data_IF_415383134475
#
_entry.id   IF_415383134475
#
_cell.length_a   1.000
_cell.length_b   1.000
_cell.length_c   1.000
_cell.angle_alpha   90.00
_cell.angle_beta   90.00
_cell.angle_gamma   90.00
#
_symmetry.space_group_name_H-M   'P 1'
#
loop_
_entity.id
_entity.type
_entity.pdbx_description
1 polymer ?
#
# COMPACT_ATOMS: atom_id res chain seq x y z
N UNK A 1 -0.05 -27.52 12.21
CA UNK A 1 -0.71 -27.88 12.05
C UNK A 1 -1.54 -28.17 10.75
N UNK A 2 -1.92 -29.40 10.64
CA UNK A 2 -2.32 -29.64 9.27
C UNK A 2 -3.42 -29.00 8.52
N UNK A 3 -4.37 -28.68 9.06
CA UNK A 3 -5.32 -27.75 8.71
C UNK A 3 -4.59 -26.44 7.87
N UNK A 4 -3.54 -25.68 8.72
CA UNK A 4 -2.91 -24.87 8.21
C UNK A 4 -2.17 -25.00 7.08
N UNK A 5 -1.53 -26.11 6.92
CA UNK A 5 -0.62 -26.58 5.88
C UNK A 5 -1.47 -27.16 4.62
N UNK A 6 -2.80 -27.47 4.83
CA UNK A 6 -3.54 -28.08 3.76
C UNK A 6 -4.41 -26.56 3.62
N UNK A 7 -4.18 -25.66 4.28
CA UNK A 7 -5.04 -24.19 3.41
C UNK A 7 -3.66 -23.50 3.09
N UNK A 8 -2.66 -23.51 3.09
CA UNK A 8 -1.57 -22.91 2.36
C UNK A 8 -1.39 -23.36 0.86
N UNK A 9 -1.61 -25.20 1.01
CA UNK A 9 -1.68 -25.78 -0.08
C UNK A 9 -2.54 -25.39 -1.32
N UNK A 10 -3.51 -25.26 -0.86
CA UNK A 10 -4.94 -24.43 -1.36
C UNK A 10 -4.50 -23.21 -2.00
N UNK A 11 -4.39 -22.16 -1.17
CA UNK A 11 -4.12 -20.95 -1.68
C UNK A 11 -2.82 -20.82 -2.63
N UNK A 12 -1.58 -22.14 -2.41
CA UNK A 12 -0.15 -21.89 -3.79
C UNK A 12 -1.17 -21.91 -4.92
N UNK A 13 -1.72 -23.55 -4.70
CA UNK A 13 -2.43 -24.16 -5.74
C UNK A 13 -3.23 -22.91 -7.02
N UNK A 14 -4.20 -22.06 -5.88
CA UNK A 14 -5.12 -20.97 -6.75
C UNK A 14 -4.41 -19.94 -7.39
N UNK A 15 -2.89 -19.51 -6.51
CA UNK A 15 -2.09 -18.44 -6.92
C UNK A 15 -1.54 -19.34 -8.59
N UNK A 16 -0.75 -20.41 -8.44
CA UNK A 16 -0.16 -20.52 -9.52
C UNK A 16 -1.53 -20.72 -10.93
N UNK A 17 -2.86 -21.04 -10.37
CA UNK A 17 -3.48 -21.19 -12.07
C UNK A 17 -4.02 -19.62 -12.08
N UNK A 18 -4.16 -18.77 -11.22
CA UNK A 18 -4.06 -17.38 -11.43
C UNK A 18 -3.06 -16.69 -12.13
N UNK A 19 -1.62 -16.95 -12.21
CA UNK A 19 -0.81 -16.42 -12.53
C UNK A 19 -0.42 -17.10 -14.18
N UNK A 20 -0.81 -18.55 -14.31
CA UNK A 20 -0.79 -19.55 -15.45
C UNK A 20 -2.12 -18.95 -16.38
N UNK A 21 -2.64 -18.40 -15.93
CA UNK A 21 -3.98 -17.60 -16.63
C UNK A 21 -4.18 -16.31 -16.75
N UNK A 22 -2.79 -16.12 -16.90
CA UNK A 22 -2.12 -14.60 -17.31
C UNK A 22 -2.47 -13.52 -16.56
N UNK A 23 -2.75 -13.58 -14.98
CA UNK A 23 -2.49 -12.53 -13.85
C UNK A 23 -1.18 -12.04 -13.40
N UNK A 24 -0.56 -11.17 -13.44
CA UNK A 24 0.58 -10.56 -13.13
C UNK A 24 0.79 -10.67 -11.82
N UNK A 25 2.14 -11.75 -11.22
CA UNK A 25 2.11 -11.89 -9.81
C UNK A 25 2.26 -10.78 -8.94
N UNK A 26 2.52 -9.13 -9.43
CA UNK A 26 2.64 -8.60 -8.60
C UNK A 26 1.29 -7.45 -8.86
N UNK A 27 0.05 -8.03 -9.29
CA UNK A 27 -0.95 -8.66 -8.74
C UNK A 27 -1.65 -9.04 -7.57
N UNK A 28 -1.27 -10.07 -7.28
CA UNK A 28 -1.37 -11.08 -6.52
C UNK A 28 -0.58 -10.32 -5.05
N UNK A 29 -1.73 -9.92 -4.13
CA UNK A 29 -1.09 -8.62 -3.07
C UNK A 29 -0.71 -9.88 -1.45
N UNK A 30 -1.69 -10.85 -1.21
CA UNK A 30 -1.37 -11.69 -0.24
C UNK A 30 -2.17 -13.01 -0.53
N UNK A 31 -1.45 -13.63 0.16
CA UNK A 31 -1.55 -15.07 -0.40
C UNK A 31 -1.08 -15.88 0.92
N UNK A 32 -2.31 -16.53 2.09
CA UNK A 32 -1.60 -17.09 3.09
C UNK A 32 -3.17 -17.69 3.47
N UNK A 33 -2.72 -19.13 3.84
CA UNK A 33 -3.69 -20.45 4.62
C UNK A 33 -4.20 -19.39 6.06
N UNK A 34 -5.42 -19.75 5.95
CA UNK A 34 -6.00 -19.26 7.65
C UNK A 34 -5.99 -20.55 8.42
N UNK A 35 -5.99 -21.93 8.09
CA UNK A 35 -6.56 -22.78 8.61
C UNK A 35 -7.53 -23.31 8.77
N UNK A 36 -8.46 -23.06 10.19
CA UNK A 36 -9.28 -23.66 10.69
C UNK A 36 -9.88 -22.35 10.56
N UNK A 37 -11.11 -21.53 9.39
CA UNK A 37 -11.46 -20.27 9.64
C UNK A 37 -12.83 -20.71 9.11
N UNK A 38 -14.16 -21.20 10.22
CA UNK A 38 -15.10 -21.55 9.81
C UNK A 38 -16.63 -20.39 9.37
N UNK A 39 -16.86 -20.79 8.29
CA UNK A 39 -18.14 -19.52 8.27
C UNK A 39 -19.52 -19.89 8.60
N UNK A 40 -19.70 -21.36 9.01
CA UNK A 40 -20.71 -21.99 9.48
C UNK A 40 -20.05 -22.61 10.44
N UNK A 41 -21.00 -23.01 11.47
CA UNK A 41 -20.39 -23.99 12.85
C UNK A 41 -21.29 -25.37 12.05
N UNK A 42 -20.31 -26.36 12.07
CA UNK A 42 -20.64 -27.38 12.43
C UNK A 42 -21.95 -28.20 12.91
N UNK A 43 -23.23 -28.53 12.46
CA UNK A 43 -24.13 -29.43 12.99
C UNK A 43 -24.05 -30.70 12.61
N UNK A 44 -24.94 -31.60 13.35
CA UNK A 44 -24.84 -32.95 13.46
C UNK A 44 -26.05 -32.94 11.73
N UNK A 45 -26.56 -31.99 11.44
CA UNK A 45 -28.01 -32.40 10.81
C UNK A 45 -27.31 -31.86 9.20
N UNK A 46 -26.04 -30.90 9.39
CA UNK A 46 -25.85 -30.44 8.44
C UNK A 46 -24.10 -30.59 7.78
N UNK A 47 -23.44 -31.27 8.10
CA UNK A 47 -21.78 -31.26 8.27
C UNK A 47 -21.54 -31.68 6.68
N UNK A 48 -21.72 -32.33 6.31
CA UNK A 48 -21.57 -32.36 4.67
C UNK A 48 -21.33 -31.05 3.75
N UNK A 49 -22.26 -30.54 3.99
CA UNK A 49 -22.96 -29.03 3.32
C UNK A 49 -21.72 -28.08 3.88
N UNK A 50 -21.78 -27.91 4.86
CA UNK A 50 -21.19 -27.05 6.15
C UNK A 50 -19.30 -27.15 5.47
N UNK A 51 -19.00 -28.33 5.85
CA UNK A 51 -17.83 -28.41 5.35
C UNK A 51 -17.33 -28.34 3.97
N UNK A 52 -18.13 -28.26 2.98
CA UNK A 52 -17.99 -28.07 1.49
C UNK A 52 -18.18 -25.98 1.42
N UNK A 53 -18.48 -25.69 2.31
CA UNK A 53 -18.94 -24.28 2.52
C UNK A 53 -17.72 -23.92 3.13
N UNK A 54 -16.83 -24.39 3.95
CA UNK A 54 -15.91 -23.92 5.13
C UNK A 54 -14.31 -24.50 4.09
N UNK A 55 -14.98 -25.28 3.39
CA UNK A 55 -13.57 -25.75 2.24
C UNK A 55 -13.60 -25.07 0.82
N UNK A 56 -12.97 -23.62 1.18
CA UNK A 56 -12.67 -22.63 0.57
C UNK A 56 -11.17 -21.67 -0.05
N UNK A 57 -11.36 -21.55 -0.63
CA UNK A 57 -10.46 -20.16 -0.73
C UNK A 57 -11.18 -18.95 -1.38
N UNK A 58 -10.85 -18.00 -0.73
CA UNK A 58 -11.15 -16.24 -0.82
C UNK A 58 -10.65 -15.73 -1.16
N UNK A 59 -11.25 -15.05 -2.79
CA UNK A 59 -10.38 -14.09 -3.39
C UNK A 59 -11.33 -13.37 -3.33
N UNK A 60 -10.26 -12.14 -2.85
CA UNK A 60 -10.64 -10.39 -2.36
C UNK A 60 -9.89 -9.79 -3.58
N UNK A 61 -10.92 -9.26 -4.55
CA UNK A 61 -10.49 -8.14 -5.74
C UNK A 61 -10.63 -6.82 -4.69
N UNK A 62 -9.80 -6.42 -4.83
CA UNK A 62 -9.00 -4.58 -4.17
C UNK A 62 -9.25 -4.06 -5.58
N UNK A 63 -10.20 -3.15 -5.43
CA UNK A 63 -10.12 -1.86 -6.65
C UNK A 63 -9.26 -0.99 -6.43
N UNK A 64 -7.99 -0.94 -6.84
CA UNK A 64 -6.90 0.31 -6.77
C UNK A 64 -7.45 1.54 -7.00
N UNK A 65 -7.97 2.38 -6.03
CA UNK A 65 -9.00 4.10 -6.27
C UNK A 65 -8.02 5.03 -6.03
N UNK A 66 -7.48 5.51 -6.94
CA UNK A 66 -6.34 6.35 -6.87
C UNK A 66 -7.06 8.07 -7.11
N UNK A 67 -6.56 8.95 -6.22
CA UNK A 67 -7.26 9.76 -6.27
C UNK A 67 -5.78 10.87 -6.47
N UNK A 68 -5.96 11.57 -7.27
CA UNK A 68 -4.74 13.40 -7.19
C UNK A 68 -5.43 14.18 -5.65
N UNK A 69 -6.55 14.36 -5.40
CA UNK A 69 -7.02 14.72 -4.21
C UNK A 69 -7.50 14.27 -2.73
N UNK A 70 -7.85 14.28 -2.02
CA UNK A 70 -8.19 14.03 -0.81
C UNK A 70 -9.71 13.51 -1.12
N UNK A 71 -10.34 12.44 -0.75
CA UNK A 71 -11.66 12.22 -1.05
C UNK A 71 -12.64 12.54 0.38
N UNK A 72 -13.62 12.90 -0.22
CA UNK A 72 -14.72 13.29 0.72
C UNK A 72 -14.80 12.58 1.95
N UNK A 73 -15.37 11.01 1.39
CA UNK A 73 -15.12 10.16 2.39
C UNK A 73 -14.11 9.09 2.34
N UNK A 74 -13.35 9.17 2.71
CA UNK A 74 -12.18 7.93 2.36
C UNK A 74 -12.10 6.89 3.43
N UNK A 75 -12.24 5.55 2.74
CA UNK A 75 -12.05 4.22 2.95
C UNK A 75 -10.79 3.82 3.07
N UNK A 76 -11.18 2.58 3.49
CA UNK A 76 -9.33 1.75 3.75
C UNK A 76 -9.51 1.49 2.04
N UNK A 77 -8.05 1.42 2.31
CA UNK A 77 -7.51 0.84 0.90
C UNK A 77 -7.46 1.86 -0.28
N UNK A 78 -7.51 2.84 0.18
CA UNK A 78 -7.84 4.53 -0.78
C UNK A 78 -6.16 4.85 -0.91
N UNK A 79 -6.00 4.89 -1.92
CA UNK A 79 -4.42 5.56 -1.90
C UNK A 79 -4.43 7.07 -2.99
N UNK A 80 -3.65 7.94 -1.89
CA UNK A 80 -4.23 9.49 -2.31
C UNK A 80 -2.70 9.73 -3.04
N UNK A 81 -2.61 10.43 -4.34
CA UNK A 81 -1.19 10.61 -4.89
C UNK A 81 -1.36 12.17 -4.41
N UNK A 82 -0.10 13.01 -3.23
CA UNK A 82 0.33 14.11 -3.11
C UNK A 82 0.82 14.60 -4.55
N UNK A 83 0.11 14.82 -5.44
CA UNK A 83 0.72 15.21 -7.07
C UNK A 83 1.70 16.56 -6.99
N UNK A 84 1.23 17.47 -6.31
CA UNK A 84 1.61 19.04 -5.98
C UNK A 84 2.81 18.53 -4.63
N UNK A 85 3.46 17.72 -4.34
CA UNK A 85 4.17 17.31 -3.33
C UNK A 85 5.46 16.74 -4.50
N UNK A 86 6.29 17.89 -5.08
CA UNK A 86 7.04 17.39 -5.64
C UNK A 86 8.58 17.68 -5.27
N UNK A 87 9.86 16.58 -5.90
CA UNK A 87 11.06 16.33 -5.24
C UNK A 87 11.57 17.14 -6.32
N UNK A 88 12.85 17.16 -6.80
CA UNK A 88 14.07 17.33 -6.97
C UNK A 88 14.42 16.14 -7.74
N UNK A 89 15.40 16.12 -8.64
CA UNK A 89 15.83 15.08 -9.77
C UNK A 89 17.01 14.44 -7.95
N UNK A 90 17.02 13.37 -7.42
CA UNK A 90 17.56 12.32 -7.36
C UNK A 90 17.50 13.06 -5.84
N UNK A 91 16.85 13.88 -5.01
CA UNK A 91 16.58 14.72 -3.76
C UNK A 91 15.69 14.27 -2.98
N UNK A 92 15.57 13.80 -1.66
CA UNK A 92 14.58 13.78 -0.63
C UNK A 92 14.14 15.37 0.22
N UNK A 93 14.63 16.03 -0.27
CA UNK A 93 14.27 17.51 0.39
C UNK A 93 12.50 17.51 0.02
N UNK A 94 12.15 18.57 1.27
CA UNK A 94 10.76 19.03 0.75
C UNK A 94 11.00 20.16 0.46
N UNK A 95 11.06 20.76 -0.73
CA UNK A 95 10.35 22.23 -1.95
C UNK A 95 9.58 23.24 -0.42
N UNK A 96 9.90 24.36 -0.78
CA UNK A 96 8.68 25.18 0.10
C UNK A 96 7.65 24.86 -0.87
N UNK A 97 7.58 24.42 -2.06
CA UNK A 97 5.90 24.48 -2.47
C UNK A 97 5.29 23.21 -2.08
N UNK A 98 6.60 22.32 -1.78
CA UNK A 98 5.86 20.74 -1.38
C UNK A 98 5.40 20.75 0.12
N UNK A 99 5.96 21.83 0.76
CA UNK A 99 5.48 21.83 2.78
C UNK A 99 4.17 22.69 2.50
N UNK A 100 3.63 24.09 1.67
CA UNK A 100 2.65 24.24 1.21
C UNK A 100 1.16 23.07 1.00
N UNK A 101 2.04 22.59 0.15
CA UNK A 101 0.67 21.18 0.11
C UNK A 101 0.49 20.01 1.13
N UNK A 102 1.96 19.84 1.50
CA UNK A 102 1.52 19.48 2.74
C UNK A 102 0.87 20.14 3.99
N UNK A 103 0.89 21.24 4.10
CA UNK A 103 0.05 22.01 5.28
C UNK A 103 -1.53 21.92 5.08
N UNK A 104 -2.00 21.40 3.28
CA UNK A 104 -3.46 22.00 3.48
C UNK A 104 -3.32 20.31 3.05
N UNK A 105 -2.92 19.30 3.27
CA UNK A 105 -2.94 17.61 3.69
C UNK A 105 -3.47 17.28 5.10
N UNK A 106 -2.34 18.60 5.97
CA UNK A 106 -2.42 18.34 7.69
C UNK A 106 -4.00 18.99 8.07
N UNK A 107 -4.52 19.57 7.29
CA UNK A 107 -6.06 20.05 7.20
C UNK A 107 -6.99 19.03 7.10
N UNK A 108 -6.54 18.57 6.45
CA UNK A 108 -7.46 17.56 5.98
C UNK A 108 -7.29 16.29 7.12
N UNK A 109 -6.28 15.95 7.01
CA UNK A 109 -6.01 14.78 8.21
C UNK A 109 -6.27 14.94 9.97
N UNK A 110 -6.24 16.42 9.82
CA UNK A 110 -6.40 16.72 10.92
C UNK A 110 -8.31 16.51 11.49
N UNK A 111 -9.00 16.91 10.34
CA UNK A 111 -10.92 16.38 10.29
C UNK A 111 -11.35 15.18 10.20
N UNK A 112 -10.06 14.40 9.87
CA UNK A 112 -10.27 12.67 9.86
C UNK A 112 -9.45 12.21 10.96
N UNK A 113 -9.65 12.54 12.18
CA UNK A 113 -8.80 11.85 13.21
C UNK A 113 -8.31 10.42 13.22
N UNK A 114 -9.56 9.82 13.24
CA UNK A 114 -9.58 8.29 13.71
C UNK A 114 -8.32 7.51 11.85
N UNK A 115 -8.56 8.68 10.85
CA UNK A 115 -7.58 7.99 9.90
C UNK A 115 -5.88 7.62 10.19
N UNK A 116 -6.19 6.02 9.77
CA UNK A 116 -4.41 5.88 9.70
C UNK A 116 -4.11 5.31 8.27
N UNK A 117 -2.78 5.33 7.80
CA UNK A 117 -2.40 5.49 6.70
C UNK A 117 -0.66 5.70 6.69
N UNK A 118 -0.46 4.98 5.48
CA UNK A 118 0.90 4.87 5.58
C UNK A 118 1.55 5.60 4.21
N UNK A 119 2.72 6.49 4.63
CA UNK A 119 2.93 7.09 3.39
C UNK A 119 4.10 6.33 2.34
N UNK A 120 4.08 6.49 1.15
CA UNK A 120 4.23 5.40 -0.04
C UNK A 120 5.56 6.44 -0.72
N UNK A 121 6.78 6.35 -0.90
CA UNK A 121 7.63 6.71 -1.34
C UNK A 121 7.98 5.84 -2.86
N UNK A 122 7.82 6.81 -3.98
CA UNK A 122 8.02 6.13 -5.62
C UNK A 122 9.43 6.75 -5.82
N UNK A 123 10.10 5.91 -6.72
CA UNK A 123 11.15 6.24 -7.75
C UNK A 123 11.10 6.18 -9.10
N UNK A 124 11.68 6.96 -10.30
CA UNK A 124 11.18 6.44 -11.34
C UNK A 124 12.83 5.61 -11.73
N UNK A 125 12.99 5.49 -13.34
CA UNK A 125 14.19 5.38 -14.22
C UNK A 125 15.03 4.47 -13.03
N UNK A 126 14.97 4.06 -12.29
CA UNK A 126 15.96 3.02 -11.58
C UNK A 126 16.67 1.88 -13.04
N UNK A 127 17.73 1.44 -12.91
CA UNK A 127 18.29 0.67 -13.88
C UNK A 127 17.66 -0.87 -13.85
N UNK A 128 17.44 -1.13 -12.64
CA UNK A 128 16.49 -2.47 -12.04
C UNK A 128 15.57 -2.54 -11.94
N UNK A 129 14.97 -3.81 -12.20
CA UNK A 129 12.96 -3.73 -11.64
C UNK A 129 13.33 -3.82 -10.04
N UNK A 130 12.41 -3.11 -9.38
CA UNK A 130 12.51 -3.37 -8.33
C UNK A 130 13.51 -2.46 -6.96
N UNK A 131 14.12 -1.82 -7.73
CA UNK A 131 15.32 -0.92 -7.38
C UNK A 131 14.64 0.34 -6.60
N UNK A 132 15.66 0.69 -5.78
CA UNK A 132 15.61 2.39 -4.99
C UNK A 132 16.80 2.89 -5.74
N UNK A 133 16.55 4.34 -6.19
CA UNK A 133 17.53 5.73 -5.94
C UNK A 133 18.32 5.68 -5.05
N UNK A 134 19.64 6.28 -5.65
CA UNK A 134 20.24 6.79 -4.66
C UNK A 134 19.66 8.22 -4.26
N UNK A 135 19.80 8.69 -3.00
CA UNK A 135 19.70 10.22 -2.52
C UNK A 135 20.80 10.47 -2.60
N UNK A 136 20.64 12.08 -3.07
CA UNK A 136 22.02 13.23 -2.80
C UNK A 136 22.39 13.53 -1.53
N UNK A 137 21.26 13.86 -0.04
CA UNK A 137 21.35 14.10 0.91
C UNK A 137 22.12 13.10 2.02
N UNK A 138 22.21 11.81 1.56
CA UNK A 138 22.30 10.58 2.21
C UNK A 138 23.06 9.71 1.67
N UNK A 139 23.60 9.39 0.14
CA UNK A 139 24.18 8.78 -0.50
C UNK A 139 23.83 7.35 -0.63
N UNK A 140 22.84 7.36 0.01
CA UNK A 140 22.36 5.56 0.18
C UNK A 140 21.37 5.35 -1.02
N UNK A 141 21.25 4.39 -0.95
CA UNK A 141 20.12 3.94 -1.91
C UNK A 141 18.89 3.61 -1.71
N UNK A 142 18.12 4.65 -1.06
CA UNK A 142 17.13 4.86 -0.20
C UNK A 142 16.00 6.16 -0.27
N UNK A 143 16.28 6.46 -1.70
CA UNK A 143 15.68 8.04 -1.92
C UNK A 143 14.01 7.77 -1.72
N UNK A 144 13.89 6.81 -2.10
CA UNK A 144 11.83 6.60 -1.92
C UNK A 144 11.71 6.31 -0.91
N UNK A 145 12.40 5.89 0.13
CA UNK A 145 12.19 5.73 1.98
C UNK A 145 12.37 7.04 2.33
N UNK A 146 13.37 7.37 2.22
CA UNK A 146 13.72 9.09 2.64
C UNK A 146 12.62 10.18 2.09
N UNK A 147 12.42 10.22 1.31
CA UNK A 147 11.25 10.94 0.83
C UNK A 147 9.82 10.57 1.64
N UNK A 148 9.71 9.05 1.41
CA UNK A 148 8.01 8.98 2.81
C UNK A 148 8.72 9.53 4.13
N UNK A 149 9.92 9.04 4.41
CA UNK A 149 10.21 9.56 5.73
C UNK A 149 10.38 11.00 5.91
N UNK A 150 10.42 11.82 4.59
CA UNK A 150 10.48 13.43 5.60
C UNK A 150 8.96 13.91 5.61
N UNK A 151 7.98 13.56 4.59
CA UNK A 151 7.04 13.45 4.45
C UNK A 151 6.44 13.21 5.68
N UNK A 152 6.54 12.04 6.46
CA UNK A 152 6.06 11.85 8.06
C UNK A 152 6.93 12.69 9.01
N UNK A 153 8.47 13.20 8.60
CA UNK A 153 8.47 13.94 10.13
C UNK A 153 8.01 14.91 9.67
N UNK A 154 7.69 15.96 8.32
CA UNK A 154 6.56 16.90 8.43
C UNK A 154 5.37 17.03 8.99
N UNK A 155 4.81 15.72 8.67
CA UNK A 155 3.53 15.79 9.08
C UNK A 155 3.44 15.84 10.82
N UNK A 156 4.62 14.91 11.12
CA UNK A 156 4.49 15.01 12.79
C UNK A 156 4.80 16.24 13.47
N UNK A 157 5.77 17.04 12.32
CA UNK A 157 5.80 18.58 13.23
C UNK A 157 4.56 18.91 13.17
N UNK A 158 3.81 19.17 12.25
CA UNK A 158 2.18 19.49 12.17
C UNK A 158 1.77 19.08 13.05
N UNK A 159 1.50 18.38 13.95
CA UNK A 159 1.29 17.84 14.76
C UNK A 159 0.20 16.26 14.73
N UNK A 160 0.50 15.81 13.51
CA UNK A 160 -0.64 14.74 13.07
C UNK A 160 0.33 13.61 14.07
N UNK A 161 0.04 12.44 14.52
CA UNK A 161 0.14 11.51 15.72
C UNK A 161 0.96 10.64 14.78
N UNK A 162 2.37 10.44 15.38
CA UNK A 162 3.11 9.25 14.49
C UNK A 162 2.43 7.78 14.85
N UNK A 163 1.38 7.53 15.83
CA UNK A 163 0.88 6.38 15.94
C UNK A 163 -0.37 5.98 14.61
N UNK A 164 -0.77 7.50 14.05
CA UNK A 164 -1.59 7.18 13.12
C UNK A 164 -0.65 7.39 11.51
N UNK A 165 0.33 6.67 11.61
CA UNK A 165 1.25 7.28 10.34
C UNK A 165 2.53 5.96 10.39
N UNK A 166 2.90 5.15 9.12
CA UNK A 166 3.97 4.71 9.03
C UNK A 166 4.51 5.03 7.26
N UNK A 167 6.08 5.04 7.22
CA UNK A 167 6.24 4.93 5.92
C UNK A 167 7.36 4.05 5.41
N UNK A 168 7.33 3.76 3.86
CA UNK A 168 7.84 2.88 3.37
C UNK A 168 8.01 3.04 1.51
N UNK A 169 9.37 2.99 1.75
CA UNK A 169 9.69 2.88 0.56
C UNK A 169 9.91 2.11 -0.59
N UNK A 170 9.30 2.47 -2.14
CA UNK A 170 8.44 1.15 -3.09
C UNK A 170 9.77 1.21 -3.52
N UNK A 171 11.09 2.31 -4.11
CA UNK A 171 11.36 2.29 -5.37
C UNK A 171 10.16 2.02 -6.35
N UNK A 172 10.94 1.69 -7.73
CA UNK A 172 10.41 2.03 -8.95
C UNK A 172 9.20 0.60 -9.02
N UNK A 173 8.79 0.03 -8.32
CA UNK A 173 8.17 -0.93 -8.23
C UNK A 173 6.77 -0.75 -8.72
N UNK A 174 6.14 0.14 -8.86
CA UNK A 174 4.64 1.02 -9.01
C UNK A 174 4.27 1.75 -9.89
N UNK A 175 4.92 1.65 -11.15
CA UNK A 175 5.29 2.87 -12.22
C UNK A 175 3.37 3.36 -12.39
N UNK A 176 3.26 4.79 -12.90
CA UNK A 176 1.86 4.70 -12.94
C UNK A 176 1.96 4.68 -14.79
N UNK A 177 2.95 4.58 -15.32
CA UNK A 177 2.86 4.08 -16.68
C UNK A 177 2.48 5.58 -17.78
N UNK A 178 2.51 6.61 -17.30
CA UNK A 178 2.33 7.96 -17.60
C UNK A 178 3.65 8.66 -18.08
N UNK A 179 4.18 9.04 -17.13
CA UNK A 179 5.55 9.61 -17.14
C UNK A 179 6.81 9.71 -16.42
N UNK A 180 7.73 9.94 -16.45
CA UNK A 180 8.86 9.51 -15.29
C UNK A 180 8.84 10.29 -13.99
N UNK A 181 8.37 11.45 -14.32
CA UNK A 181 7.95 12.64 -13.48
C UNK A 181 6.55 12.22 -12.62
N UNK A 182 6.06 11.68 -12.56
CA UNK A 182 4.74 11.65 -12.17
C UNK A 182 5.25 10.12 -11.83
N UNK A 183 5.86 9.48 -11.62
CA UNK A 183 6.42 8.25 -10.77
C UNK A 183 7.36 8.43 -9.86
N UNK A 184 7.78 9.64 -9.69
CA UNK A 184 8.66 10.43 -8.77
C UNK A 184 7.52 11.08 -7.54
N UNK A 185 6.83 10.25 -6.80
CA UNK A 185 5.74 10.88 -6.44
C UNK A 185 5.84 10.07 -4.39
N UNK A 186 4.77 10.55 -4.08
CA UNK A 186 4.52 10.28 -2.52
C UNK A 186 3.11 9.95 -2.53
N UNK A 187 2.77 8.89 -1.66
CA UNK A 187 1.12 8.59 -1.70
C UNK A 187 0.88 8.55 -0.34
N UNK A 188 -0.68 8.91 -0.06
CA UNK A 188 -0.88 8.13 1.42
C UNK A 188 -2.00 6.83 1.67
N UNK A 189 -1.46 5.97 2.22
CA UNK A 189 -2.48 4.75 1.63
C UNK A 189 -3.04 4.53 2.88
N UNK A 190 -4.54 4.55 2.84
CA UNK A 190 -5.76 4.21 4.30
C UNK A 190 -5.48 3.29 4.28
N UNK A 191 -4.98 2.81 5.89
CA UNK A 191 -4.87 1.31 6.21
C UNK A 191 -6.14 1.51 7.07
N UNK A 192 -6.37 2.05 7.92
CA UNK A 192 -7.69 1.94 9.05
C UNK A 192 -8.43 3.25 8.83
N UNK A 193 -9.67 3.50 9.39
CA UNK A 193 -10.58 4.50 9.62
C UNK A 193 -10.78 4.77 11.26
#
# INVERSE_FOLDING_TARGET
>A
DYNNELSEKRVTTVQKILISSGIPIDKIFICEGRGKVMVEIDTVKNLKEVRDKNRRVDLIFIKKITYTSFPEHPKVGDNIILDRVRFDLGSSELSINAKKELDRTVLLLKKHQSLRFQIKGHVCCTSSKNSDAIDKETNNRDLSENRAKNVFQYLRSKGISPYRMSYKGYGNQFPLGKDDAQDRRVELYITQL
#
